data_IF_193878508290
#
_entry.id   IF_193878508290
#
_cell.length_a   1.000
_cell.length_b   1.000
_cell.length_c   1.000
_cell.angle_alpha   90.00
_cell.angle_beta   90.00
_cell.angle_gamma   90.00
#
_symmetry.space_group_name_H-M   'P 1'
#
loop_
_entity.id
_entity.type
_entity.pdbx_description
1 polymer ?
#
# COMPACT_ATOMS: atom_id res chain seq x y z
N UNK A 1 -17.58 6.49 6.11
CA UNK A 1 -16.39 5.60 6.22
C UNK A 1 -16.11 4.96 5.40
N UNK A 2 -14.61 5.15 4.80
CA UNK A 2 -13.88 4.44 3.98
C UNK A 2 -13.69 2.92 3.56
N UNK A 3 -13.92 2.46 2.94
CA UNK A 3 -13.86 0.58 2.93
C UNK A 3 -12.46 0.80 3.22
N UNK A 4 -11.76 -0.51 3.10
CA UNK A 4 -10.40 -0.61 3.28
C UNK A 4 -9.98 -0.63 1.88
N UNK A 5 -10.40 -0.56 0.70
CA UNK A 5 -9.95 -0.30 -0.48
C UNK A 5 -9.58 0.92 -0.94
N UNK A 6 -11.17 1.95 -0.34
CA UNK A 6 -10.53 3.60 -0.42
C UNK A 6 -9.46 4.06 0.41
N UNK A 7 -9.29 3.38 1.10
CA UNK A 7 -8.11 4.01 2.25
C UNK A 7 -6.58 3.31 1.02
N UNK A 8 -6.63 2.10 0.33
CA UNK A 8 -5.13 2.01 -0.45
C UNK A 8 -5.42 3.04 -1.48
N UNK A 9 -6.38 3.22 -2.13
CA UNK A 9 -6.34 4.42 -3.55
C UNK A 9 -6.46 5.72 -3.05
N UNK A 10 -7.12 6.08 -1.98
CA UNK A 10 -6.66 7.02 -1.26
C UNK A 10 -4.79 7.93 -0.67
N UNK A 11 -4.62 6.92 0.05
CA UNK A 11 -2.90 6.90 -0.05
C UNK A 11 -2.27 7.03 -0.70
N UNK A 12 -2.57 6.06 -2.77
CA UNK A 12 -1.79 5.69 -3.76
C UNK A 12 -1.86 7.46 -4.01
N UNK A 13 -3.13 8.15 -4.59
CA UNK A 13 -3.32 9.26 -4.76
C UNK A 13 -2.52 10.10 -3.93
N UNK A 14 -2.31 10.03 -2.60
CA UNK A 14 -2.00 11.07 -1.89
C UNK A 14 -0.28 11.22 -2.07
N UNK A 15 0.45 9.69 -2.60
CA UNK A 15 1.69 9.53 -2.91
C UNK A 15 2.03 10.28 -4.18
N UNK A 16 0.86 10.35 -5.12
CA UNK A 16 0.91 10.72 -6.94
C UNK A 16 1.17 12.14 -6.58
N UNK A 17 0.38 12.31 -5.93
CA UNK A 17 0.27 14.15 -5.59
C UNK A 17 1.43 14.69 -5.09
N UNK A 18 2.07 13.96 -4.21
CA UNK A 18 3.62 14.31 -3.41
C UNK A 18 4.76 14.33 -4.57
N UNK A 19 4.49 13.19 -5.29
CA UNK A 19 5.49 13.04 -6.84
C UNK A 19 5.48 14.09 -7.36
N UNK A 20 4.21 14.44 -8.06
CA UNK A 20 3.80 15.51 -8.89
C UNK A 20 4.37 17.07 -7.94
N UNK A 21 4.14 17.30 -7.20
CA UNK A 21 4.75 18.76 -6.40
C UNK A 21 6.36 18.53 -6.33
N UNK A 22 7.20 17.67 -6.04
CA UNK A 22 8.84 17.32 -6.13
C UNK A 22 8.83 17.50 -7.01
N UNK A 23 8.46 17.17 -8.39
CA UNK A 23 8.62 16.98 -9.70
C UNK A 23 8.21 18.22 -10.11
N UNK A 24 7.66 19.00 -9.52
CA UNK A 24 7.45 20.34 -10.11
C UNK A 24 8.99 21.48 -9.84
N UNK A 25 9.53 20.70 -8.68
CA UNK A 25 10.57 21.78 -8.25
C UNK A 25 10.21 23.23 -7.92
N UNK A 26 8.60 23.80 -7.86
CA UNK A 26 8.05 24.98 -7.24
C UNK A 26 8.06 25.05 -5.79
N UNK A 27 8.51 24.29 -5.05
CA UNK A 27 8.66 24.36 -3.58
C UNK A 27 9.68 24.45 -2.83
N UNK A 28 9.50 25.05 -1.92
CA UNK A 28 10.92 25.11 -1.25
C UNK A 28 11.54 24.20 -0.24
N UNK A 29 12.83 24.21 0.14
CA UNK A 29 13.63 23.25 0.04
C UNK A 29 12.85 22.43 1.07
N UNK A 30 12.65 23.37 2.22
CA UNK A 30 11.99 22.68 3.54
C UNK A 30 11.12 21.89 3.44
N UNK A 31 10.24 22.33 2.83
CA UNK A 31 8.70 22.00 2.15
C UNK A 31 8.96 20.94 1.39
N UNK A 32 10.08 20.45 0.28
CA UNK A 32 10.47 19.52 -0.58
C UNK A 32 10.76 18.55 0.30
N UNK A 33 11.60 19.03 1.17
CA UNK A 33 12.04 17.40 2.20
C UNK A 33 10.92 16.73 3.35
N UNK A 34 10.07 17.93 3.96
CA UNK A 34 8.50 17.12 4.63
C UNK A 34 7.94 16.12 3.16
N UNK A 35 7.80 16.99 2.27
CA UNK A 35 6.39 16.02 1.48
C UNK A 35 7.38 14.87 0.90
N UNK A 36 8.67 14.38 0.97
CA UNK A 36 9.81 13.48 0.61
C UNK A 36 9.69 12.36 1.52
N UNK A 37 9.44 12.85 2.96
CA UNK A 37 9.64 12.29 4.10
C UNK A 37 7.70 11.64 4.39
N UNK A 38 7.26 11.72 3.72
CA UNK A 38 5.66 11.86 3.86
C UNK A 38 5.29 10.92 2.69
N UNK A 39 6.18 11.31 1.77
CA UNK A 39 5.94 10.30 0.50
C UNK A 39 6.74 9.01 0.49
N UNK A 40 8.15 8.89 1.41
CA UNK A 40 8.25 7.63 1.88
C UNK A 40 7.63 6.62 2.74
N UNK A 41 6.40 7.60 3.70
CA UNK A 41 6.11 7.24 5.15
C UNK A 41 4.79 6.37 3.80
N UNK A 42 4.41 6.79 3.05
CA UNK A 42 2.98 6.61 2.44
C UNK A 42 3.70 5.10 1.69
N UNK A 43 4.83 5.37 0.68
CA UNK A 43 5.23 4.15 -0.22
C UNK A 43 5.56 2.95 1.14
N UNK A 44 5.91 3.09 1.98
CA UNK A 44 6.27 2.17 2.98
C UNK A 44 4.70 1.29 3.52
N UNK A 45 4.07 2.40 3.61
CA UNK A 45 2.73 1.51 4.12
C UNK A 45 1.45 0.92 2.88
N UNK A 46 1.81 1.26 1.39
CA UNK A 46 1.24 0.47 0.47
C UNK A 46 1.82 -0.51 0.23
N UNK A 47 3.48 -0.55 0.52
CA UNK A 47 4.17 -1.59 0.21
C UNK A 47 3.76 -3.09 0.91
N UNK A 48 3.79 -2.65 2.34
CA UNK A 48 3.64 -3.75 3.23
C UNK A 48 1.39 -4.28 2.69
N UNK A 49 0.96 -3.22 2.40
CA UNK A 49 -0.17 -3.53 2.16
C UNK A 49 -0.71 -4.31 0.88
N UNK A 50 0.69 -4.34 0.01
CA UNK A 50 1.16 -5.72 -0.87
C UNK A 50 1.17 -6.68 -0.63
N UNK A 51 2.18 -6.56 -0.10
CA UNK A 51 2.99 -7.64 0.78
C UNK A 51 2.04 -8.80 1.32
N UNK A 52 1.04 -8.00 2.03
CA UNK A 52 0.32 -8.30 2.96
C UNK A 52 -0.97 -9.07 2.25
N UNK A 53 -1.37 -8.89 0.88
CA UNK A 53 -2.15 -8.90 0.06
C UNK A 53 -1.54 -10.42 -1.02
N UNK A 54 -0.39 -10.49 -1.20
CA UNK A 54 0.88 -11.39 -1.84
C UNK A 54 0.47 -12.77 -1.07
N UNK A 55 0.88 -12.41 0.39
CA UNK A 55 0.53 -13.41 1.03
C UNK A 55 -0.59 -14.21 1.13
N UNK A 56 -1.44 -13.59 1.11
CA UNK A 56 -3.08 -13.99 0.90
C UNK A 56 -3.15 -15.08 -0.03
N UNK A 57 -2.39 -14.25 -1.12
CA UNK A 57 -2.98 -15.24 -2.61
C UNK A 57 -1.76 -16.55 -2.88
N UNK A 58 -0.89 -15.84 -2.30
CA UNK A 58 0.14 -17.64 -2.13
C UNK A 58 -0.11 -18.18 -1.19
N UNK A 59 -0.96 -17.91 -0.26
CA UNK A 59 -1.66 -18.94 1.00
C UNK A 59 -2.96 -19.47 0.53
N UNK A 60 -3.53 -19.06 -1.16
CA UNK A 60 -4.90 -19.76 -1.27
C UNK A 60 -4.20 -20.44 -2.25
N UNK A 61 -2.77 -20.62 -2.99
CA UNK A 61 -2.12 -21.21 -3.74
C UNK A 61 -1.47 -22.33 -3.51
N UNK A 62 -1.43 -23.41 -3.30
CA UNK A 62 -0.55 -24.08 -2.60
C UNK A 62 0.48 -24.24 -3.67
N UNK A 63 2.09 -24.90 -3.08
CA UNK A 63 2.92 -25.27 -3.99
C UNK A 63 2.61 -26.05 -5.22
N UNK A 64 1.73 -27.03 -5.37
CA UNK A 64 1.21 -28.03 -6.09
C UNK A 64 0.17 -27.31 -6.89
N UNK A 65 -0.12 -25.77 -6.74
CA UNK A 65 -1.38 -25.68 -7.74
C UNK A 65 -2.98 -25.56 -7.12
N UNK A 66 -2.84 -26.39 -5.91
CA UNK A 66 -4.41 -26.37 -5.34
C UNK A 66 -4.93 -24.67 -4.70
N UNK A 67 -5.52 -24.67 -5.15
CA UNK A 67 -6.54 -23.48 -5.07
C UNK A 67 -7.90 -23.47 -3.71
N UNK A 68 -7.19 -23.00 -2.92
CA UNK A 68 -8.04 -22.21 -1.91
C UNK A 68 -8.99 -21.12 -1.91
N UNK A 69 -10.45 -21.62 -1.39
CA UNK A 69 -11.43 -20.61 -0.92
C UNK A 69 -11.03 -19.19 -0.04
N UNK A 70 -11.07 -17.95 -0.81
CA UNK A 70 -10.91 -16.74 0.22
C UNK A 70 -12.06 -17.02 1.16
N UNK A 71 -11.77 -16.83 2.46
CA UNK A 71 -12.44 -16.51 3.53
C UNK A 71 -12.26 -14.82 3.66
N UNK A 72 -13.32 -14.10 3.34
CA UNK A 72 -13.40 -12.78 3.61
C UNK A 72 -13.18 -11.98 4.84
N UNK A 73 -13.76 -12.99 5.57
CA UNK A 73 -13.46 -12.66 7.19
C UNK A 73 -11.98 -12.95 8.40
N UNK A 74 -11.45 -13.92 7.49
CA UNK A 74 -9.66 -13.98 7.46
C UNK A 74 -8.91 -13.13 7.02
N UNK A 75 -8.79 -12.26 6.26
CA UNK A 75 -7.82 -11.62 6.13
C UNK A 75 -6.72 -11.34 6.52
N UNK A 76 -6.44 -11.64 8.20
CA UNK A 76 -5.09 -11.99 8.50
C UNK A 76 -4.33 -12.82 8.05
N UNK A 77 -2.84 -13.26 7.84
CA UNK A 77 -2.41 -14.07 7.44
C UNK A 77 -2.65 -14.91 8.71
N UNK A 78 -2.44 -16.71 8.56
CA UNK A 78 -2.37 -17.22 9.23
C UNK A 78 -1.42 -16.79 10.05
N UNK A 79 -1.59 -17.04 11.78
CA UNK A 79 -0.26 -16.39 12.68
C UNK A 79 -0.18 -18.09 13.33
N UNK A 80 1.23 -18.38 12.41
CA UNK A 80 1.86 -19.05 13.23
C UNK A 80 1.53 -20.55 13.53
#
# INVERSE_FOLDING_TARGET
MPTKKNNFEEQLNSLEKIVTNLENGNVPLEDALKEFQEGVKISRELDKKLTSAEEIVAKLIDSDGTEHKLDPNNAAAPED
#
